data_IF_673515880202
#
_entry.id   IF_673515880202
#
_cell.length_a   1.000
_cell.length_b   1.000
_cell.length_c   1.000
_cell.angle_alpha   90.00
_cell.angle_beta   90.00
_cell.angle_gamma   90.00
#
_symmetry.space_group_name_H-M   'P 1'
#
loop_
_entity.id
_entity.type
_entity.pdbx_description
1 polymer ?
#
# COMPACT_ATOMS: atom_id res chain seq x y z
N UNK A 1 21.74 8.43 -0.46
CA UNK A 1 22.19 7.41 -0.50
C UNK A 1 23.32 7.58 -1.27
N UNK A 2 24.95 7.79 -0.79
CA UNK A 2 25.95 8.04 -1.79
C UNK A 2 26.60 5.92 -1.71
N UNK A 3 26.94 5.52 -2.55
CA UNK A 3 27.02 4.34 -3.24
C UNK A 3 26.05 3.31 -3.54
N UNK A 4 26.28 2.34 -4.16
CA UNK A 4 25.66 0.92 -4.30
C UNK A 4 24.89 0.11 -3.06
N UNK A 5 23.36 -0.01 -3.09
CA UNK A 5 22.79 -0.47 -1.91
C UNK A 5 21.73 -1.41 -2.14
N UNK A 6 22.31 -3.05 -1.44
CA UNK A 6 21.37 -4.15 -1.54
C UNK A 6 20.17 -3.60 -1.03
N UNK A 7 18.63 -3.72 -1.99
CA UNK A 7 17.48 -3.74 -1.27
C UNK A 7 16.76 -4.69 -1.65
N UNK A 8 15.65 -5.23 -0.76
CA UNK A 8 14.45 -5.93 -1.19
C UNK A 8 13.10 -4.99 -1.90
N UNK A 9 12.44 -5.41 -2.52
CA UNK A 9 11.72 -4.87 -3.15
C UNK A 9 10.99 -3.84 -2.10
N UNK A 10 10.05 -4.56 -1.12
CA UNK A 10 9.49 -4.54 0.22
C UNK A 10 10.67 -3.09 0.88
N UNK A 11 11.43 -2.48 0.81
CA UNK A 11 11.95 -2.37 1.42
C UNK A 11 12.21 -1.07 0.66
N UNK A 12 12.71 -1.09 -0.46
CA UNK A 12 12.47 0.01 -1.86
C UNK A 12 11.51 1.07 -1.25
N UNK A 13 9.98 0.09 -1.89
CA UNK A 13 8.65 0.68 -1.36
C UNK A 13 8.96 1.71 -0.20
N UNK A 14 9.07 1.21 0.78
CA UNK A 14 9.48 2.27 1.87
C UNK A 14 10.51 3.58 2.10
N UNK A 15 11.33 3.26 1.49
CA UNK A 15 12.17 4.06 0.71
C UNK A 15 12.15 5.32 -0.11
N UNK A 16 11.28 5.18 -0.73
CA UNK A 16 10.25 5.45 -2.07
C UNK A 16 9.31 6.74 -1.63
N UNK A 17 8.05 5.71 -0.84
CA UNK A 17 7.64 6.80 -0.23
C UNK A 17 8.08 7.63 1.07
N UNK A 18 9.27 7.32 1.98
CA UNK A 18 9.20 8.36 2.85
C UNK A 18 10.19 9.60 2.12
N UNK A 19 10.89 9.09 0.55
CA UNK A 19 11.70 10.06 -0.14
C UNK A 19 10.57 11.13 -0.59
N UNK A 20 9.22 10.75 -1.28
CA UNK A 20 7.98 11.18 -1.48
C UNK A 20 7.69 12.05 -0.79
N UNK A 21 7.70 11.83 0.69
CA UNK A 21 7.33 12.90 1.86
C UNK A 21 5.87 12.17 2.67
N UNK A 22 6.10 10.92 2.27
CA UNK A 22 4.96 9.55 3.16
C UNK A 22 5.07 10.12 4.39
N UNK A 23 4.07 10.53 5.17
CA UNK A 23 4.31 10.80 6.61
C UNK A 23 3.20 9.92 7.76
N UNK A 24 2.35 8.90 6.64
CA UNK A 24 1.30 8.40 7.55
C UNK A 24 1.19 7.24 6.85
N UNK A 25 1.01 5.96 7.60
CA UNK A 25 0.70 4.81 7.25
C UNK A 25 -0.02 3.90 8.37
N UNK A 26 -1.03 3.41 7.94
CA UNK A 26 -2.17 2.64 8.62
C UNK A 26 -2.33 1.15 7.95
N UNK A 27 -2.12 0.22 8.65
CA UNK A 27 -2.58 -1.08 8.28
C UNK A 27 -2.50 -2.20 8.96
N UNK A 28 -3.13 -3.36 8.33
CA UNK A 28 -3.13 -5.01 9.24
C UNK A 28 -1.93 -5.84 8.38
N UNK A 29 -1.56 -6.86 9.20
CA UNK A 29 -0.53 -7.58 9.13
C UNK A 29 -0.72 -8.86 8.06
N UNK A 30 -0.47 -8.73 6.64
CA UNK A 30 -0.96 -9.66 5.90
C UNK A 30 0.76 -9.69 4.94
N UNK A 31 1.54 -11.31 4.89
CA UNK A 31 2.29 -11.70 4.33
C UNK A 31 1.76 -11.47 2.49
N UNK A 32 2.31 -11.07 1.39
CA UNK A 32 4.20 -10.47 1.99
C UNK A 32 4.58 -9.18 2.12
N UNK A 33 3.55 -8.33 2.87
CA UNK A 33 3.56 -6.81 2.77
C UNK A 33 3.59 -6.78 4.11
N UNK A 34 3.96 -7.84 5.33
CA UNK A 34 4.61 -7.37 6.41
C UNK A 34 5.42 -6.08 6.89
N UNK A 35 6.46 -6.53 5.82
CA UNK A 35 8.11 -6.25 6.33
C UNK A 35 8.03 -4.74 6.10
N UNK A 36 6.74 -4.16 4.77
CA UNK A 36 6.41 -2.73 4.84
C UNK A 36 5.96 -1.76 5.78
N UNK A 37 5.10 -2.55 6.59
CA UNK A 37 5.01 -2.25 7.49
C UNK A 37 5.68 -2.20 8.85
N UNK A 38 6.31 -3.54 9.19
CA UNK A 38 7.43 -3.07 10.57
C UNK A 38 8.57 -2.23 9.80
N UNK A 39 8.68 -1.67 8.57
CA UNK A 39 9.99 -1.01 8.41
C UNK A 39 9.45 0.90 8.87
N UNK A 40 8.06 0.77 8.26
CA UNK A 40 7.34 1.71 8.51
C UNK A 40 6.85 2.19 9.85
N UNK A 41 6.82 1.10 10.42
CA UNK A 41 6.50 1.42 11.98
C UNK A 41 7.65 1.49 12.70
N UNK A 42 9.14 1.52 11.93
CA UNK A 42 10.37 1.98 12.92
C UNK A 42 10.56 3.48 12.14
N UNK A 43 10.58 3.50 11.02
CA UNK A 43 11.05 4.87 10.66
C UNK A 43 10.08 5.97 10.25
N UNK A 44 8.85 5.78 10.47
CA UNK A 44 7.56 6.81 10.43
C UNK A 44 8.09 7.76 11.83
N UNK A 45 8.45 7.07 12.72
CA UNK A 45 8.62 8.07 14.06
C UNK A 45 9.51 9.01 13.92
N UNK A 46 11.07 8.73 13.37
CA UNK A 46 12.15 9.13 13.34
C UNK A 46 12.28 10.51 12.17
N UNK A 47 10.76 10.59 11.73
CA UNK A 47 10.53 11.58 10.59
C UNK A 47 9.21 12.66 11.02
N UNK A 48 8.78 12.26 11.95
CA UNK A 48 7.58 13.06 12.68
C UNK A 48 6.53 12.57 11.97
N UNK A 49 6.13 11.42 11.40
CA UNK A 49 5.47 10.60 10.73
C UNK A 49 4.45 9.81 11.99
N UNK A 50 3.53 9.31 11.35
CA UNK A 50 2.48 8.85 12.33
C UNK A 50 2.54 7.00 11.72
N UNK A 51 2.54 5.81 12.25
CA UNK A 51 2.19 4.91 11.85
C UNK A 51 1.27 4.33 12.74
N UNK A 52 -0.18 3.43 12.16
CA UNK A 52 -0.99 3.03 13.16
C UNK A 52 -1.09 1.26 12.47
N UNK A 53 -1.03 0.70 13.48
CA UNK A 53 -1.63 -0.89 13.21
C UNK A 53 -3.16 -0.99 13.54
N UNK A 54 -4.25 -1.07 12.40
CA UNK A 54 -5.22 -1.09 12.50
C UNK A 54 -5.73 -2.50 13.06
N UNK A 55 -7.06 -2.87 13.30
CA UNK A 55 -7.84 -4.27 13.68
C UNK A 55 -8.29 -4.45 12.31
N UNK A 56 -8.09 -4.36 11.26
CA UNK A 56 -8.39 -4.93 10.08
C UNK A 56 -8.23 -3.56 8.70
N UNK A 57 -8.34 -4.41 7.42
CA UNK A 57 -8.13 -3.48 6.04
C UNK A 57 -8.71 -2.70 5.82
N UNK A 58 -10.34 -2.94 6.08
CA UNK A 58 -11.21 -1.80 6.11
C UNK A 58 -10.93 -0.68 7.37
N UNK A 59 -10.42 -0.71 8.44
CA UNK A 59 -9.88 0.14 9.30
C UNK A 59 -8.97 1.04 8.43
N UNK A 60 -7.89 -0.17 8.02
CA UNK A 60 -6.89 1.09 7.42
C UNK A 60 -7.12 1.56 6.37
N UNK A 61 -7.36 1.55 5.29
CA UNK A 61 -7.55 2.24 3.97
C UNK A 61 -8.34 3.51 4.58
N UNK A 62 -9.72 3.30 5.75
CA UNK A 62 -10.43 4.35 6.15
C UNK A 62 -9.30 5.40 7.12
N UNK A 63 -8.67 5.00 8.08
CA UNK A 63 -7.66 5.46 8.41
C UNK A 63 -6.65 6.24 7.39
N UNK A 64 -6.24 5.79 6.41
CA UNK A 64 -5.64 6.53 4.91
C UNK A 64 -5.84 7.91 4.64
N UNK A 65 -7.34 7.55 4.15
CA UNK A 65 -8.14 8.35 3.56
C UNK A 65 -8.52 9.64 4.02
N UNK A 66 -8.66 9.47 5.67
CA UNK A 66 -9.05 10.72 6.58
C UNK A 66 -7.64 11.52 7.20
N UNK A 67 -6.64 10.51 7.16
CA UNK A 67 -4.81 10.96 6.96
C UNK A 67 -5.27 12.18 5.71
N UNK A 68 -5.17 11.58 5.08
CA UNK A 68 -5.04 12.14 3.29
C UNK A 68 -5.89 13.88 3.35
N UNK A 69 -7.42 13.65 3.97
CA UNK A 69 -8.17 14.83 3.41
C UNK A 69 -7.52 15.79 5.08
N UNK A 70 -7.02 14.96 5.83
CA UNK A 70 -6.31 16.05 7.00
C UNK A 70 -4.74 16.53 6.59
N UNK A 71 -4.52 16.20 5.21
CA UNK A 71 -3.46 17.29 4.45
C UNK A 71 -1.91 16.27 4.83
N UNK A 72 -1.97 15.11 5.33
CA UNK A 72 -0.64 13.81 4.59
C UNK A 72 -0.96 13.17 3.84
N UNK A 73 0.80 13.12 2.75
CA UNK A 73 0.76 12.18 2.35
C UNK A 73 0.47 10.73 3.11
N UNK A 74 -0.12 9.95 2.72
CA UNK A 74 -0.69 8.80 3.20
C UNK A 74 -0.86 7.75 2.43
N UNK A 75 -0.53 6.47 3.14
CA UNK A 75 -0.53 5.28 2.27
C UNK A 75 -0.45 3.87 3.31
N UNK A 76 -0.70 2.71 2.43
CA UNK A 76 -0.91 1.56 3.16
C UNK A 76 -0.32 -0.04 2.62
N UNK A 77 -0.10 -0.90 2.96
CA UNK A 77 0.40 -2.33 1.92
C UNK A 77 -0.46 -3.64 2.48
N UNK A 78 -0.50 -3.60 1.44
CA UNK A 78 -1.95 -5.77 1.84
C UNK A 78 -1.77 -6.31 0.63
N UNK A 79 -2.46 -7.39 0.65
CA UNK A 79 -2.13 -8.39 -0.43
C UNK A 79 -3.46 -8.60 -1.01
N UNK A 80 -3.38 -9.76 -2.20
CA UNK A 80 -5.32 -9.63 -2.56
C UNK A 80 -6.55 -10.03 -1.53
N UNK A 81 -6.48 -10.72 -0.34
CA UNK A 81 -7.65 -10.45 0.52
C UNK A 81 -7.82 -9.24 1.13
N UNK A 82 -6.80 -9.06 1.48
CA UNK A 82 -7.36 -7.51 2.77
C UNK A 82 -7.26 -6.75 1.11
N UNK A 83 -6.79 -6.33 -0.34
CA UNK A 83 -7.05 -5.71 -1.14
C UNK A 83 -8.83 -5.74 -1.24
N UNK A 84 -9.18 -6.68 -1.01
CA UNK A 84 -10.48 -7.36 -1.70
C UNK A 84 -11.21 -6.49 -0.31
N UNK A 85 -11.11 -6.45 0.57
CA UNK A 85 -11.45 -5.62 1.98
C UNK A 85 -11.83 -4.19 1.65
N UNK A 86 -10.79 -3.34 1.04
CA UNK A 86 -10.82 -2.41 0.77
C UNK A 86 -11.37 -1.67 0.00
N UNK A 87 -12.12 -2.44 -0.95
CA UNK A 87 -13.09 -1.78 -2.15
C UNK A 87 -14.09 -0.48 -1.99
N UNK A 88 -14.58 -1.15 -1.05
CA UNK A 88 -15.08 -0.38 -1.24
C UNK A 88 -14.96 1.37 -0.75
N UNK A 89 -14.01 1.47 0.12
CA UNK A 89 -13.16 2.28 0.53
C UNK A 89 -12.48 3.07 -0.50
N UNK A 90 -12.03 2.51 -1.40
CA UNK A 90 -11.41 2.87 -2.39
C UNK A 90 -12.21 3.51 -3.51
N UNK A 91 -13.66 3.04 -3.94
CA UNK A 91 -14.76 3.88 -4.14
C UNK A 91 -14.78 5.59 -3.73
N UNK A 92 -14.86 5.56 -2.47
CA UNK A 92 -15.24 6.04 -1.91
C UNK A 92 -14.18 7.46 -1.73
N UNK A 93 -12.84 6.74 -2.06
CA UNK A 93 -11.83 7.81 -2.46
C UNK A 93 -11.42 8.25 -3.38
N UNK A 94 -12.29 7.53 -5.06
CA UNK A 94 -12.33 7.91 -6.15
C UNK A 94 -13.38 9.04 -6.43
N UNK A 95 -14.50 8.65 -5.56
CA UNK A 95 -15.39 10.35 -5.74
C UNK A 95 -15.51 10.79 -4.75
N UNK A 96 -14.56 11.19 -3.74
CA UNK A 96 -14.13 12.25 -2.98
C UNK A 96 -12.87 13.05 -3.26
N UNK A 97 -12.09 12.39 -4.38
CA UNK A 97 -10.69 12.95 -4.80
C UNK A 97 -9.63 13.22 -3.79
N UNK A 98 -9.62 11.77 -2.87
CA UNK A 98 -8.66 11.51 -2.02
C UNK A 98 -7.26 11.34 -2.69
N UNK A 99 -6.31 11.78 -2.35
CA UNK A 99 -5.19 11.17 -2.54
C UNK A 99 -4.58 9.91 -2.03
N UNK A 100 -4.53 8.84 -2.14
CA UNK A 100 -3.34 7.67 -0.86
C UNK A 100 -2.91 6.62 -2.25
N UNK A 101 -2.29 5.98 -1.76
CA UNK A 101 -1.22 4.93 -2.15
C UNK A 101 -1.76 3.61 -1.48
N UNK A 102 -2.13 2.40 -2.36
CA UNK A 102 -2.34 1.25 -1.39
C UNK A 102 -1.20 0.14 -2.95
N UNK A 103 -0.12 -0.06 -1.71
CA UNK A 103 0.69 -1.21 -2.39
C UNK A 103 0.08 -2.79 -2.20
N UNK A 104 -0.71 -3.21 -3.30
CA UNK A 104 -0.72 -4.11 -3.39
C UNK A 104 0.46 -5.33 -3.33
N UNK A 105 0.61 -6.16 -2.29
CA UNK A 105 2.45 -7.15 -2.91
C UNK A 105 1.67 -8.55 -3.41
N UNK A 106 1.01 -8.65 -4.29
CA UNK A 106 0.44 -9.87 -5.16
C UNK A 106 1.15 -11.26 -4.96
N UNK A 107 0.36 -11.95 -4.35
CA UNK A 107 0.32 -13.25 -3.88
C UNK A 107 -0.84 -14.09 -5.04
N UNK A 108 -0.48 -15.51 -4.58
CA UNK A 108 -0.97 -16.55 -4.78
C UNK A 108 -2.40 -16.52 -4.31
N UNK A 109 -3.22 -16.23 -5.22
CA UNK A 109 -4.72 -16.40 -5.16
C UNK A 109 -5.89 -17.79 -5.59
N UNK A 110 -7.04 -17.75 -5.78
CA UNK A 110 -7.91 -16.86 -5.41
C UNK A 110 -8.63 -17.24 -3.48
N UNK A 111 -9.23 -16.43 -3.20
CA UNK A 111 -9.30 -16.53 -1.74
C UNK A 111 -7.65 -16.73 -0.39
N UNK A 112 -7.96 -16.83 0.49
CA UNK A 112 -6.39 -17.39 1.10
C UNK A 112 -5.34 -17.59 0.34
N UNK A 113 -5.37 -18.49 -1.24
CA UNK A 113 -4.74 -18.94 -1.64
C UNK A 113 -3.30 -19.37 -1.15
N UNK A 114 -1.90 -19.12 -1.86
CA UNK A 114 -0.88 -19.02 -1.33
C UNK A 114 -0.27 -18.45 -0.99
N UNK A 115 -0.21 -18.30 0.62
CA UNK A 115 0.75 -16.88 1.20
C UNK A 115 2.07 -16.44 0.72
N UNK A 116 2.68 -17.58 0.36
CA UNK A 116 4.18 -17.78 0.31
C UNK A 116 4.65 -17.61 -0.92
N UNK A 117 3.83 -18.05 -1.82
CA UNK A 117 3.47 -17.84 -3.67
C UNK A 117 3.79 -16.76 -4.22
N UNK A 118 4.70 -16.29 -5.29
CA UNK A 118 4.25 -15.11 -5.93
C UNK A 118 3.11 -14.76 -6.73
N UNK A 119 2.17 -14.43 -6.89
CA UNK A 119 1.02 -14.19 -8.49
C UNK A 119 1.52 -12.61 -9.17
N UNK A 120 0.99 -13.20 -10.41
CA UNK A 120 0.00 -11.59 -10.75
C UNK A 120 -1.34 -11.25 -11.11
N UNK A 121 -2.28 -11.73 -10.38
CA UNK A 121 -3.71 -12.61 -10.47
C UNK A 121 -4.61 -11.36 -10.04
N UNK A 122 -4.23 -10.29 -9.31
CA UNK A 122 -5.02 -9.25 -8.90
C UNK A 122 -5.28 -8.17 -10.17
N UNK A 123 -4.38 -8.02 -10.95
CA UNK A 123 -4.17 -6.74 -12.12
C UNK A 123 -5.99 -6.41 -12.08
N UNK A 124 -6.90 -7.05 -12.52
CA UNK A 124 -8.03 -7.04 -13.35
C UNK A 124 -8.62 -6.54 -11.45
N UNK A 125 -8.97 -6.92 -10.67
CA UNK A 125 -8.95 -5.91 -8.89
C UNK A 125 -8.65 -4.80 -8.85
N UNK A 126 -7.28 -5.01 -9.23
CA UNK A 126 -6.32 -3.37 -8.91
C UNK A 126 -7.46 -2.55 -9.94
N UNK A 127 -7.77 -2.50 -11.15
CA UNK A 127 -8.27 -1.46 -12.02
C UNK A 127 -9.77 -1.84 -12.01
N UNK A 128 -10.33 -2.48 -11.98
CA UNK A 128 -11.57 -2.60 -12.01
C UNK A 128 -12.90 -3.39 -10.51
N UNK A 129 -11.84 -3.13 -9.81
CA UNK A 129 -12.40 -4.04 -7.83
C UNK A 129 -13.32 -2.71 -7.53
N UNK A 130 -13.86 -1.93 -7.18
CA UNK A 130 -14.47 -1.31 -7.06
C UNK A 130 -15.98 -0.87 -7.98
N UNK A 131 -17.20 -1.04 -6.88
CA UNK A 131 -18.69 -1.01 -7.92
C UNK A 131 -18.35 0.08 -8.63
N UNK A 132 -19.26 0.83 -9.62
CA UNK A 132 -19.79 2.10 -10.20
C UNK A 132 -18.42 2.05 -10.94
N UNK A 133 -18.67 3.35 -11.87
CA UNK A 133 -17.51 3.97 -13.25
C UNK A 133 -16.91 4.82 -12.22
N UNK A 134 -15.37 4.54 -12.09
CA UNK A 134 -14.27 5.23 -11.13
C UNK A 134 -12.76 5.62 -12.57
N UNK A 135 -12.31 6.13 -12.12
CA UNK A 135 -10.98 6.45 -12.07
C UNK A 135 -9.82 6.03 -11.29
N UNK A 136 -8.99 5.58 -11.38
CA UNK A 136 -8.38 4.65 -10.76
C UNK A 136 -6.76 4.34 -11.21
N UNK A 137 -5.97 5.09 -10.82
CA UNK A 137 -4.32 4.89 -10.99
C UNK A 137 -3.69 3.51 -10.48
N UNK A 138 -3.05 2.70 -11.54
CA UNK A 138 -2.42 1.44 -11.77
C UNK A 138 -1.16 1.48 -12.14
N UNK A 139 -0.21 0.84 -11.38
CA UNK A 139 1.24 0.84 -11.81
C UNK A 139 1.75 -0.46 -11.42
N UNK A 140 2.71 -1.48 -11.85
CA UNK A 140 3.13 -2.58 -12.27
C UNK A 140 4.42 -2.24 -11.79
N UNK A 141 5.23 -2.60 -10.67
CA UNK A 141 6.72 -2.59 -10.62
C UNK A 141 7.57 -4.16 -11.09
N UNK A 142 8.41 -4.22 -12.00
CA UNK A 142 9.55 -4.95 -12.46
C UNK A 142 10.49 -5.27 -11.62
N UNK A 143 10.74 -4.32 -11.46
CA UNK A 143 12.09 -4.37 -9.72
C UNK A 143 12.54 -3.25 -9.03
N UNK A 144 13.58 -3.53 -8.34
CA UNK A 144 13.75 -3.15 -6.68
C UNK A 144 13.82 -1.59 -7.28
N UNK A 145 14.43 -1.25 -8.43
CA UNK A 145 14.72 -0.07 -8.68
C UNK A 145 13.22 0.91 -8.78
N UNK A 146 12.53 -0.01 -9.49
CA UNK A 146 11.23 0.38 -9.99
C UNK A 146 10.19 0.25 -8.75
N UNK A 147 10.09 -0.46 -7.55
CA UNK A 147 8.98 -0.49 -6.48
C UNK A 147 10.13 1.04 -5.85
N UNK A 148 10.61 1.41 -5.55
CA UNK A 148 11.56 2.87 -5.30
C UNK A 148 10.89 4.09 -6.36
N UNK A 149 10.89 3.91 -7.26
CA UNK A 149 11.07 5.41 -8.14
C UNK A 149 8.97 5.54 -8.29
N UNK A 150 8.63 4.31 -8.37
CA UNK A 150 6.80 4.29 -8.54
C UNK A 150 6.22 4.54 -7.32
N UNK A 151 7.02 4.49 -5.86
CA UNK A 151 6.37 4.79 -4.68
C UNK A 151 6.24 6.00 -4.75
#
# INVERSE_FOLDING_TARGET
MEGEVLLQGNEAVVEGALAAGCRFYAGYPITPSTEIAEAMARRLPQLGGVFIQMEDEIASIAAVIGASLAGAKAMTATSGPGFSLMQENLGFACVAEVPCVVVDVMRGGPSTGLPTSPSQGDVMQARWGTHGDHPIIVLCASSVAECFHLT
#
